data_IF_820844087043
#
_entry.id   IF_820844087043
#
_cell.length_a   1.000
_cell.length_b   1.000
_cell.length_c   1.000
_cell.angle_alpha   90.00
_cell.angle_beta   90.00
_cell.angle_gamma   90.00
#
_symmetry.space_group_name_H-M   'P 1'
#
loop_
_entity.id
_entity.type
_entity.pdbx_description
1 polymer ?
#
# COMPACT_ATOMS: atom_id res chain seq x y z
N UNK A 1 18.16 -10.71 13.87
CA UNK A 1 17.05 -9.34 13.24
C UNK A 1 16.83 -9.92 11.99
N UNK A 2 17.91 -9.06 11.07
CA UNK A 2 17.26 -9.11 9.40
C UNK A 2 16.59 -10.78 8.84
N UNK A 3 16.96 -11.49 9.58
CA UNK A 3 16.24 -12.85 9.00
C UNK A 3 15.16 -12.98 8.97
N UNK A 4 14.70 -12.63 10.68
CA UNK A 4 13.09 -12.20 11.23
C UNK A 4 12.27 -11.39 10.65
N UNK A 5 12.80 -10.10 10.36
CA UNK A 5 12.04 -9.56 8.95
C UNK A 5 11.73 -9.80 7.67
N UNK A 6 12.62 -10.39 7.17
CA UNK A 6 12.66 -11.05 5.63
C UNK A 6 11.61 -11.63 5.89
N UNK A 7 11.25 -12.49 7.00
CA UNK A 7 10.23 -13.91 7.16
C UNK A 7 9.03 -13.41 7.07
N UNK A 8 8.92 -12.43 8.23
CA UNK A 8 7.53 -11.83 8.71
C UNK A 8 7.35 -10.90 7.35
N UNK A 9 8.13 -9.75 6.28
CA UNK A 9 7.99 -9.22 4.92
C UNK A 9 7.04 -9.78 4.39
N UNK A 10 7.65 -11.78 3.86
CA UNK A 10 7.33 -12.65 2.92
C UNK A 10 6.15 -12.96 2.98
N UNK A 11 5.36 -13.45 4.65
CA UNK A 11 5.00 -14.04 5.21
C UNK A 11 3.52 -13.41 4.39
N UNK A 12 3.60 -12.19 5.38
CA UNK A 12 2.59 -10.78 5.14
C UNK A 12 2.81 -10.73 3.47
N UNK A 13 3.11 -10.48 2.76
CA UNK A 13 2.80 -10.63 1.18
C UNK A 13 2.67 -11.71 0.77
N UNK A 14 2.75 -12.87 0.77
CA UNK A 14 2.60 -14.26 0.59
C UNK A 14 1.08 -14.11 1.15
N UNK A 15 0.51 -13.88 2.02
CA UNK A 15 -1.24 -14.40 2.29
C UNK A 15 -1.90 -13.25 1.93
N UNK A 16 -2.98 -13.74 1.43
CA UNK A 16 -4.35 -12.89 1.41
C UNK A 16 -4.86 -11.82 1.94
N UNK A 17 -5.01 -10.43 2.18
CA UNK A 17 -5.43 -9.64 2.76
C UNK A 17 -6.11 -9.57 3.80
N UNK A 18 -7.26 -10.04 2.85
CA UNK A 18 -8.94 -10.52 3.81
C UNK A 18 -8.21 -11.98 4.64
N UNK A 19 -7.61 -12.63 4.91
CA UNK A 19 -7.27 -14.00 5.68
C UNK A 19 -6.46 -12.99 6.75
N UNK A 20 -5.70 -12.10 6.73
CA UNK A 20 -5.11 -11.01 7.81
C UNK A 20 -6.18 -10.67 8.75
N UNK A 21 -6.92 -9.53 7.95
CA UNK A 21 -8.61 -8.97 8.40
C UNK A 21 -8.71 -10.08 9.71
N UNK A 22 -9.29 -11.37 8.86
CA UNK A 22 -9.73 -12.02 9.96
C UNK A 22 -9.18 -12.60 11.24
N UNK A 23 -7.91 -13.05 11.06
CA UNK A 23 -7.32 -13.70 11.75
C UNK A 23 -6.71 -12.22 13.04
N UNK A 24 -6.71 -11.12 12.46
CA UNK A 24 -6.85 -10.05 13.45
C UNK A 24 -7.76 -9.48 14.26
N UNK A 25 -8.69 -10.03 13.80
CA UNK A 25 -10.21 -9.54 13.72
C UNK A 25 -10.30 -10.72 15.39
N UNK A 26 -10.57 -12.09 14.59
CA UNK A 26 -10.97 -13.17 15.47
C UNK A 26 -10.16 -13.59 16.22
N UNK A 27 -8.79 -13.45 15.84
CA UNK A 27 -7.61 -14.45 16.83
C UNK A 27 -7.67 -13.80 18.36
N UNK A 28 -7.72 -12.41 18.52
CA UNK A 28 -7.54 -12.27 20.12
C UNK A 28 -8.83 -12.45 21.22
N UNK A 29 -9.73 -13.13 20.09
CA UNK A 29 -11.05 -13.25 20.98
C UNK A 29 -11.51 -14.86 21.30
N UNK A 30 -10.25 -15.56 20.21
CA UNK A 30 -10.41 -17.07 20.23
C UNK A 30 -9.14 -17.71 21.01
N UNK A 31 -8.34 -16.64 21.25
CA UNK A 31 -6.69 -17.03 22.04
C UNK A 31 -7.05 -16.12 23.49
N UNK A 32 -7.83 -15.51 23.57
CA UNK A 32 -7.15 -14.47 25.26
C UNK A 32 -9.20 -13.75 25.48
N UNK A 33 -9.97 -14.41 24.54
CA UNK A 33 -11.02 -13.54 25.04
C UNK A 33 -11.09 -12.17 24.67
N UNK A 34 -10.43 -11.67 24.36
CA UNK A 34 -10.46 -10.18 23.93
C UNK A 34 -11.37 -9.86 22.50
N UNK A 35 -12.23 -9.20 22.56
CA UNK A 35 -12.53 -8.52 21.37
C UNK A 35 -12.09 -7.43 21.26
N UNK A 36 -11.56 -7.38 19.72
CA UNK A 36 -10.69 -6.18 18.92
C UNK A 36 -12.13 -5.65 18.45
N UNK A 37 -12.04 -4.31 18.61
CA UNK A 37 -12.90 -3.33 17.28
C UNK A 37 -12.78 -3.59 15.87
N UNK A 38 -13.79 -3.69 15.25
CA UNK A 38 -13.59 -3.94 13.72
C UNK A 38 -13.08 -3.13 13.07
N UNK A 39 -13.01 -1.63 13.23
CA UNK A 39 -12.62 -0.99 12.74
C UNK A 39 -11.07 -0.88 12.73
N UNK A 40 -10.71 -1.02 13.77
CA UNK A 40 -9.38 -0.96 14.83
C UNK A 40 -8.49 -2.55 14.05
N UNK A 41 -9.76 -3.86 13.82
CA UNK A 41 -8.68 -4.90 13.31
C UNK A 41 -8.29 -4.67 11.80
N UNK A 42 -9.18 -3.92 11.38
CA UNK A 42 -9.35 -3.66 9.78
C UNK A 42 -8.34 -2.68 9.32
N UNK A 43 -8.25 -1.83 10.04
CA UNK A 43 -7.10 -0.44 10.22
C UNK A 43 -5.83 -1.40 10.41
N UNK A 44 -5.35 -2.06 11.39
CA UNK A 44 -4.24 -2.81 11.90
C UNK A 44 -3.78 -3.28 10.60
N UNK A 45 -4.33 -4.07 10.28
CA UNK A 45 -4.18 -4.94 9.29
C UNK A 45 -3.83 -4.70 7.70
N UNK A 46 -4.43 -3.34 7.73
CA UNK A 46 -4.34 -2.61 6.20
C UNK A 46 -2.56 -2.32 6.66
N UNK A 47 -1.98 -1.63 7.85
CA UNK A 47 -0.98 -1.01 8.27
C UNK A 47 0.13 -2.23 8.09
N UNK A 48 -0.30 -3.62 8.44
CA UNK A 48 0.63 -4.13 8.65
C UNK A 48 0.99 -4.53 6.91
N UNK A 49 -0.34 -4.84 6.40
CA UNK A 49 0.30 -5.23 5.03
C UNK A 49 0.58 -4.50 4.01
N UNK A 50 0.46 -3.01 4.23
CA UNK A 50 0.43 -2.11 3.27
C UNK A 50 2.15 -1.72 3.52
N UNK A 51 2.75 -1.45 4.98
CA UNK A 51 3.88 -1.59 5.52
C UNK A 51 4.72 -2.58 4.73
N UNK A 52 4.42 -3.49 5.07
CA UNK A 52 5.33 -4.99 4.20
C UNK A 52 5.57 -4.65 2.83
N UNK A 53 4.22 -4.15 2.22
CA UNK A 53 4.70 -3.96 0.48
C UNK A 53 5.90 -2.36 0.44
N UNK A 54 5.39 -1.44 0.76
CA UNK A 54 6.07 -0.54 0.52
C UNK A 54 7.48 -0.69 1.10
N UNK A 55 7.60 -1.36 2.23
CA UNK A 55 9.25 -1.92 2.92
C UNK A 55 10.02 -2.30 1.83
N UNK A 56 8.94 -3.14 0.65
CA UNK A 56 9.61 -3.70 -0.35
C UNK A 56 10.36 -2.83 -1.84
N UNK A 57 9.24 -2.00 -2.07
CA UNK A 57 9.24 -0.96 -2.87
C UNK A 57 10.65 -0.02 -2.57
N UNK A 58 10.65 0.23 -1.48
CA UNK A 58 11.50 1.31 -1.08
C UNK A 58 13.15 0.45 -0.87
N UNK A 59 13.57 -0.76 -0.44
CA UNK A 59 14.23 -1.64 -0.55
C UNK A 59 14.28 -1.89 -2.06
N UNK A 60 13.69 -1.98 -3.11
CA UNK A 60 14.15 -2.42 -4.34
C UNK A 60 14.36 -0.95 -5.12
N UNK A 61 14.11 0.12 -4.49
CA UNK A 61 14.53 1.38 -5.13
C UNK A 61 15.57 1.71 -4.97
N UNK A 62 16.14 1.53 -3.49
CA UNK A 62 17.85 1.76 -3.32
C UNK A 62 18.38 0.78 -3.92
N UNK A 63 18.15 0.16 -4.09
CA UNK A 63 19.15 -1.47 -4.69
C UNK A 63 19.35 -1.00 -6.25
N UNK A 64 18.35 -0.22 -6.63
CA UNK A 64 18.27 0.03 -8.81
C UNK A 64 18.88 0.74 -8.66
N UNK A 65 20.19 1.75 -7.72
CA UNK A 65 20.79 2.49 -7.95
C UNK A 65 21.93 2.20 -8.30
N UNK A 66 22.91 2.26 -9.19
CA UNK A 66 23.83 1.82 -9.57
C UNK A 66 25.06 2.16 -8.36
N UNK A 67 26.00 1.07 -8.28
CA UNK A 67 27.33 1.62 -7.09
C UNK A 67 27.96 2.58 -7.71
N UNK A 68 28.20 3.00 -9.05
CA UNK A 68 29.08 4.03 -9.79
C UNK A 68 28.60 5.76 -9.15
N UNK A 69 27.30 5.60 -9.67
CA UNK A 69 26.64 7.09 -8.70
C UNK A 69 27.41 7.48 -7.05
N UNK A 70 27.35 6.05 -6.06
CA UNK A 70 27.75 6.27 -5.08
C UNK A 70 29.61 6.85 -5.27
N UNK A 71 30.39 5.91 -5.91
CA UNK A 71 31.82 5.98 -6.07
C UNK A 71 32.44 7.66 -7.13
N UNK A 72 31.29 8.19 -7.77
CA UNK A 72 31.37 9.30 -8.33
C UNK A 72 31.70 9.97 -7.65
N UNK A 73 30.45 10.05 -6.35
CA UNK A 73 30.34 10.93 -5.61
C UNK A 73 31.62 11.12 -4.67
N UNK A 74 32.14 10.08 -4.09
CA UNK A 74 33.63 9.81 -3.61
C UNK A 74 34.49 10.36 -4.12
N UNK A 75 34.67 10.21 -5.90
CA UNK A 75 35.86 10.66 -6.61
C UNK A 75 35.59 12.31 -6.52
N UNK A 76 34.63 13.23 -6.08
CA UNK A 76 34.29 13.87 -6.66
C UNK A 76 34.85 15.31 -4.96
N UNK A 77 34.76 14.06 -3.96
CA UNK A 77 35.13 14.19 -2.16
C UNK A 77 34.07 14.71 -1.71
N UNK A 78 32.80 14.31 -2.23
CA UNK A 78 31.52 14.50 -1.39
C UNK A 78 31.51 13.40 0.05
N UNK A 79 30.86 14.05 1.21
CA UNK A 79 30.77 13.08 2.25
C UNK A 79 29.65 11.68 1.96
N UNK A 80 29.17 10.94 2.45
CA UNK A 80 28.03 10.40 2.32
C UNK A 80 27.31 10.52 2.64
N UNK A 81 26.67 11.28 3.51
CA UNK A 81 25.68 12.32 3.63
C UNK A 81 25.33 13.33 2.54
N UNK A 82 26.05 13.44 1.63
CA UNK A 82 26.16 14.75 1.01
C UNK A 82 25.39 13.57 -0.22
N UNK A 83 26.32 12.49 -0.30
CA UNK A 83 25.86 11.69 -1.54
C UNK A 83 24.51 10.88 -1.45
N UNK A 84 24.41 10.47 0.04
CA UNK A 84 22.97 10.41 0.26
C UNK A 84 22.24 11.06 -0.55
N UNK A 85 21.70 12.35 0.04
CA UNK A 85 20.48 13.54 -0.33
C UNK A 85 20.83 13.92 -1.62
N UNK A 86 22.35 14.40 -2.00
CA UNK A 86 21.64 15.22 -3.18
C UNK A 86 22.22 13.95 -4.32
N UNK A 87 22.82 12.88 -4.37
CA UNK A 87 22.59 12.10 -4.96
C UNK A 87 21.58 11.01 -5.30
N UNK A 88 21.49 10.21 -4.16
CA UNK A 88 20.82 8.60 -3.92
C UNK A 88 19.40 9.46 -3.92
N UNK A 89 19.13 9.91 -2.89
CA UNK A 89 17.78 10.12 -2.39
C UNK A 89 16.85 10.73 -3.81
N UNK A 90 17.08 11.29 -4.65
CA UNK A 90 16.25 12.06 -5.57
C UNK A 90 15.92 11.10 -6.71
N UNK A 91 16.99 10.01 -6.81
CA UNK A 91 17.15 9.23 -7.65
C UNK A 91 16.24 7.98 -7.53
N UNK A 92 16.33 7.42 -6.09
CA UNK A 92 15.22 6.92 -5.30
C UNK A 92 13.89 6.67 -5.58
N UNK A 93 13.67 8.13 -5.25
CA UNK A 93 12.20 9.29 -4.72
C UNK A 93 11.47 8.61 -6.76
N UNK A 94 12.30 9.37 -7.46
CA UNK A 94 12.33 8.94 -8.70
C UNK A 94 11.33 7.07 -8.91
N UNK A 95 12.04 6.50 -8.75
CA UNK A 95 12.25 5.19 -8.94
C UNK A 95 11.26 4.42 -8.40
N UNK A 96 11.04 4.88 -7.05
CA UNK A 96 9.95 4.51 -6.05
C UNK A 96 8.43 4.82 -6.45
N UNK A 97 7.85 6.26 -6.72
CA UNK A 97 6.62 6.88 -7.35
C UNK A 97 6.14 5.71 -7.92
N UNK A 98 6.06 5.51 -8.98
CA UNK A 98 5.23 4.82 -9.79
C UNK A 98 5.00 3.46 -8.78
N UNK A 99 5.76 2.73 -8.66
CA UNK A 99 5.38 1.59 -7.91
C UNK A 99 4.24 1.39 -6.68
N UNK A 100 4.65 2.65 -5.85
CA UNK A 100 3.39 3.15 -4.84
C UNK A 100 2.63 3.78 -5.40
N UNK A 101 2.70 4.57 -6.35
CA UNK A 101 1.27 4.70 -7.15
C UNK A 101 0.26 3.61 -7.35
N UNK A 102 0.78 2.74 -7.51
CA UNK A 102 -0.19 1.66 -7.72
C UNK A 102 -0.95 0.77 -6.63
N UNK A 103 0.63 1.31 -5.54
CA UNK A 103 -0.41 0.57 -4.29
C UNK A 103 -1.28 0.84 -3.92
N UNK A 104 -0.98 2.37 -3.98
CA UNK A 104 -2.45 3.38 -3.29
C UNK A 104 -3.72 3.42 -3.97
N UNK A 105 -3.62 2.74 -5.02
CA UNK A 105 -4.95 2.17 -6.04
C UNK A 105 -5.48 1.40 -5.70
N UNK A 106 -4.43 0.21 -5.28
CA UNK A 106 -4.62 -1.20 -4.64
C UNK A 106 -5.78 -0.70 -3.15
N UNK A 107 -4.80 -0.18 -2.27
CA UNK A 107 -5.46 0.37 -1.01
C UNK A 107 -6.70 1.43 -1.64
N UNK A 108 -7.11 1.54 -2.22
CA UNK A 108 -8.33 1.91 -2.25
C UNK A 108 -9.58 1.07 -2.47
N UNK A 109 -8.84 -0.04 -3.56
CA UNK A 109 -9.66 -1.03 -3.83
C UNK A 109 -10.00 -2.09 -2.78
N UNK A 110 -9.04 -2.42 -1.86
CA UNK A 110 -8.53 -3.15 -0.49
C UNK A 110 -8.99 -2.88 0.18
N UNK A 111 -10.31 -1.37 0.42
CA UNK A 111 -11.15 -1.04 1.81
C UNK A 111 -12.35 -1.80 1.56
N UNK A 112 -12.37 -2.57 0.38
CA UNK A 112 -14.16 -3.29 0.46
C UNK A 112 -13.55 -4.70 1.07
N UNK A 113 -12.39 -5.18 1.31
CA UNK A 113 -12.08 -6.45 2.11
C UNK A 113 -12.62 -6.00 3.93
N UNK A 114 -12.86 -4.82 4.00
CA UNK A 114 -12.92 -4.92 5.52
C UNK A 114 -14.39 -4.94 6.34
N UNK A 115 -15.25 -5.32 4.94
CA UNK A 115 -16.36 -6.03 4.95
C UNK A 115 -16.76 -7.28 5.51
N UNK A 116 -15.54 -7.72 5.38
CA UNK A 116 -15.75 -9.48 6.15
C UNK A 116 -15.76 -9.62 7.44
N UNK A 117 -15.40 -8.67 7.95
CA UNK A 117 -15.51 -8.23 9.41
C UNK A 117 -16.70 -7.04 9.86
N UNK A 118 -17.61 -7.33 9.05
CA UNK A 118 -19.28 -6.45 9.04
C UNK A 118 -18.26 -4.75 9.45
N UNK A 119 -17.23 -4.34 8.80
CA UNK A 119 -17.02 -2.66 8.47
C UNK A 119 -17.77 -2.36 7.44
N UNK A 120 -18.64 -1.19 7.85
CA UNK A 120 -19.16 -0.77 6.69
C UNK A 120 -18.63 0.49 5.78
N UNK A 121 -18.54 0.42 4.78
CA UNK A 121 -17.66 0.45 3.26
C UNK A 121 -19.05 1.15 2.54
N UNK A 122 -18.17 1.20 0.72
CA UNK A 122 -18.96 1.86 -0.33
C UNK A 122 -19.57 0.33 -0.76
N UNK A 123 -18.71 -0.55 -1.18
CA UNK A 123 -19.74 -1.75 -1.77
C UNK A 123 -20.56 -2.54 -0.76
N UNK A 124 -20.22 -2.12 0.63
CA UNK A 124 -21.29 -2.91 1.31
C UNK A 124 -23.07 -2.23 1.24
N UNK A 125 -22.83 -0.67 1.41
CA UNK A 125 -23.94 0.12 1.08
C UNK A 125 -24.56 -0.38 -0.40
N UNK A 126 -23.72 -0.70 -1.25
CA UNK A 126 -24.28 -0.92 -2.59
C UNK A 126 -25.30 -2.35 -2.74
N UNK A 127 -24.24 -3.24 -1.66
CA UNK A 127 -25.06 -4.87 -1.17
C UNK A 127 -26.26 -4.82 -0.57
N UNK A 128 -26.77 -3.88 0.66
CA UNK A 128 -27.48 -3.66 0.94
C UNK A 128 -29.03 -3.50 0.74
N UNK A 129 -29.01 -2.53 -0.75
CA UNK A 129 -29.87 -2.41 -1.40
C UNK A 129 -30.39 -3.67 -2.17
N UNK A 130 -29.33 -4.68 -2.35
CA UNK A 130 -29.62 -5.68 -3.10
C UNK A 130 -30.29 -6.43 -2.68
N UNK A 131 -30.05 -6.70 -1.23
CA UNK A 131 -30.66 -7.79 0.03
C UNK A 131 -32.11 -7.42 -0.02
N UNK A 132 -32.12 -5.76 0.51
CA UNK A 132 -33.38 -5.35 1.12
C UNK A 132 -34.56 -5.00 0.07
N UNK A 133 -33.90 -4.79 -1.43
CA UNK A 133 -34.91 -4.00 -2.44
C UNK A 133 -35.13 -5.10 -3.38
N UNK A 134 -33.75 -5.87 -3.40
CA UNK A 134 -33.62 -6.96 -4.94
C UNK A 134 -33.57 -5.90 -6.36
N UNK A 135 -32.51 -4.47 -5.61
CA UNK A 135 -32.31 -3.67 -6.56
C UNK A 135 -30.89 -4.13 -6.54
N UNK A 136 -30.09 -4.21 -8.43
CA UNK A 136 -28.62 -4.42 -8.35
C UNK A 136 -28.00 -2.57 -8.82
N UNK A 137 -28.67 -1.62 -9.30
CA UNK A 137 -28.28 -0.51 -9.70
C UNK A 137 -27.22 0.33 -8.99
N UNK A 138 -27.23 0.10 -7.64
CA UNK A 138 -26.22 0.61 -6.41
C UNK A 138 -25.19 0.00 -6.96
N UNK A 139 -24.89 -1.36 -7.08
CA UNK A 139 -23.64 -1.74 -7.15
C UNK A 139 -23.26 -0.88 -8.53
N UNK A 140 -23.41 -0.97 -9.46
CA UNK A 140 -22.89 0.17 -10.59
C UNK A 140 -22.35 1.70 -10.06
N UNK A 141 -23.26 2.29 -9.23
CA UNK A 141 -22.34 3.46 -8.95
C UNK A 141 -21.57 3.34 -7.86
N UNK A 142 -21.39 2.08 -7.28
CA UNK A 142 -20.28 1.81 -6.26
C UNK A 142 -18.99 1.59 -7.25
N UNK A 143 -18.94 0.96 -8.60
CA UNK A 143 -18.14 0.88 -9.73
C UNK A 143 -17.57 1.93 -10.01
N UNK A 144 -18.87 2.76 -10.31
CA UNK A 144 -18.23 4.60 -10.93
C UNK A 144 -17.61 5.16 -9.96
N UNK A 145 -17.86 4.88 -8.36
CA UNK A 145 -17.70 5.47 -7.86
C UNK A 145 -15.59 4.90 -7.36
N UNK A 146 -15.82 4.07 -7.31
CA UNK A 146 -14.41 3.36 -7.30
C UNK A 146 -13.39 3.97 -8.82
N UNK A 147 -14.15 4.00 -9.65
CA UNK A 147 -13.56 3.90 -10.94
C UNK A 147 -12.98 5.88 -10.95
N UNK A 148 -13.35 7.03 -10.77
CA UNK A 148 -13.65 8.33 -10.61
C UNK A 148 -12.32 8.39 -9.52
N UNK A 149 -12.15 7.60 -8.22
CA UNK A 149 -11.45 7.86 -7.16
C UNK A 149 -10.06 7.24 -7.74
N UNK A 150 -9.67 6.21 -8.02
CA UNK A 150 -8.70 5.39 -8.94
C UNK A 150 -8.25 6.36 -10.10
N UNK A 151 -9.39 6.61 -10.78
CA UNK A 151 -9.00 7.99 -12.18
C UNK A 151 -8.16 8.84 -11.33
N UNK A 152 -8.74 9.79 -10.75
CA UNK A 152 -8.20 10.56 -9.92
C UNK A 152 -6.50 10.46 -9.27
N UNK A 153 -6.51 9.53 -8.40
CA UNK A 153 -4.98 8.87 -7.87
C UNK A 153 -4.32 9.24 -9.51
N UNK A 154 -4.64 7.99 -10.31
CA UNK A 154 -3.82 7.68 -11.45
C UNK A 154 -3.29 8.97 -11.81
N UNK A 155 -4.31 10.03 -12.48
CA UNK A 155 -3.88 11.36 -13.00
C UNK A 155 -2.86 12.05 -12.04
N UNK A 156 -3.20 12.20 -10.64
CA UNK A 156 -1.97 12.86 -9.63
C UNK A 156 -1.26 12.14 -9.65
N UNK A 157 -0.55 10.86 -9.65
CA UNK A 157 0.59 10.24 -10.02
C UNK A 157 1.12 10.53 -11.24
N UNK A 158 0.97 10.41 -12.22
CA UNK A 158 1.31 10.29 -13.40
C UNK A 158 1.33 11.80 -13.54
N UNK A 159 0.78 12.73 -13.11
CA UNK A 159 1.37 14.36 -12.58
C UNK A 159 2.86 14.55 -11.82
N UNK A 160 2.55 13.64 -10.75
CA UNK A 160 3.62 13.83 -9.79
C UNK A 160 5.08 13.00 -10.50
N UNK A 161 4.67 11.87 -11.41
CA UNK A 161 5.86 11.29 -12.37
C UNK A 161 6.56 12.15 -13.26
N UNK A 162 5.31 12.56 -14.29
CA UNK A 162 6.04 14.05 -15.05
C UNK A 162 6.85 14.77 -14.63
N UNK A 163 6.56 15.28 -13.27
CA UNK A 163 7.45 16.71 -12.75
C UNK A 163 8.40 16.27 -12.28
N UNK A 164 8.84 14.85 -12.18
CA UNK A 164 10.10 13.93 -11.85
C UNK A 164 11.06 14.16 -12.97
N UNK A 165 10.53 13.71 -14.09
CA UNK A 165 10.97 12.99 -15.15
C UNK A 165 12.05 14.33 -15.90
N UNK A 166 12.94 14.89 -14.92
CA UNK A 166 13.87 15.60 -15.12
C UNK A 166 15.47 14.97 -14.99
N UNK A 167 15.59 13.91 -14.86
CA UNK A 167 16.40 12.82 -15.18
C UNK A 167 16.71 12.28 -15.97
N UNK A 168 16.97 11.82 -17.07
CA UNK A 168 16.75 10.87 -18.26
C UNK A 168 18.19 9.43 -17.42
#
# INVERSE_FOLDING_TARGET
LRALVKTVVWAVRGTPLMLQIIVIFYGPALLWGMQAPRFGAALLSFVINYACYFSEIFRGGIQAIPNGQYEAGQVLGMTKTQIFFKITLLQVIKRIIPPMGNEFINLVKDTALARTIAVYEVLWMGEKFIKSKGIIWPLFYTAVFYLIFNGLLTLLFGWIEKKMDYFK
#
